data_IF_930786064424
#
_entry.id   IF_930786064424
#
_cell.length_a   1.000
_cell.length_b   1.000
_cell.length_c   1.000
_cell.angle_alpha   90.00
_cell.angle_beta   90.00
_cell.angle_gamma   90.00
#
_symmetry.space_group_name_H-M   'P 1'
#
loop_
_entity.id
_entity.type
_entity.pdbx_description
1 polymer ?
#
# COMPACT_ATOMS: atom_id res chain seq x y z
N UNK A 1 37.00 58.49 -24.68
CA UNK A 1 35.88 57.49 -24.79
C UNK A 1 36.16 56.58 -23.30
N UNK A 2 35.40 56.23 -22.69
CA UNK A 2 35.15 55.43 -22.03
C UNK A 2 33.81 55.64 -21.43
N UNK A 3 32.95 55.63 -21.77
CA UNK A 3 31.65 55.33 -21.08
C UNK A 3 30.24 54.77 -21.80
N UNK A 4 30.56 53.51 -21.79
CA UNK A 4 29.81 52.59 -22.72
C UNK A 4 29.60 51.27 -22.12
N UNK A 5 30.36 50.53 -21.45
CA UNK A 5 30.85 49.62 -21.03
C UNK A 5 30.29 48.92 -19.11
N UNK A 6 30.02 50.10 -18.80
CA UNK A 6 29.25 49.73 -17.33
C UNK A 6 27.65 49.61 -17.34
N UNK A 7 27.12 50.20 -18.26
CA UNK A 7 25.71 50.09 -18.52
C UNK A 7 25.16 48.77 -18.79
N UNK A 8 26.35 47.96 -20.23
CA UNK A 8 25.74 46.60 -20.32
C UNK A 8 26.10 45.66 -19.43
N UNK A 9 26.51 45.79 -18.50
CA UNK A 9 26.95 44.69 -17.51
C UNK A 9 26.07 44.89 -16.21
N UNK A 10 25.54 45.92 -16.03
CA UNK A 10 24.28 46.26 -15.07
C UNK A 10 22.91 45.22 -15.36
N UNK A 11 22.81 45.75 -16.83
CA UNK A 11 21.87 45.06 -17.89
C UNK A 11 22.19 43.24 -17.67
N UNK A 12 22.79 43.18 -17.32
CA UNK A 12 22.82 41.90 -17.92
C UNK A 12 23.25 40.81 -15.97
N UNK A 13 23.32 41.54 -15.09
CA UNK A 13 23.06 41.27 -13.53
C UNK A 13 21.66 41.32 -13.41
N UNK A 14 21.51 42.33 -13.89
CA UNK A 14 19.63 42.84 -13.81
C UNK A 14 18.51 41.61 -13.89
N UNK A 15 18.85 41.09 -15.69
CA UNK A 15 18.33 40.49 -16.01
C UNK A 15 18.54 38.57 -15.67
N UNK A 16 19.78 38.16 -14.63
CA UNK A 16 20.03 36.86 -14.18
C UNK A 16 19.33 36.70 -12.82
N UNK A 17 19.34 38.11 -12.30
CA UNK A 17 18.68 38.54 -11.06
C UNK A 17 17.34 37.50 -11.12
N UNK A 18 16.47 38.58 -12.47
CA UNK A 18 15.24 38.65 -12.45
C UNK A 18 14.75 37.13 -13.18
N UNK A 19 15.93 36.30 -13.74
CA UNK A 19 15.80 34.71 -14.30
C UNK A 19 15.60 34.14 -12.88
N UNK A 20 16.71 34.45 -11.80
CA UNK A 20 16.49 33.56 -10.44
C UNK A 20 15.29 33.44 -9.82
N UNK A 21 14.73 34.71 -10.03
CA UNK A 21 13.68 34.96 -8.95
C UNK A 21 12.70 34.16 -9.78
N UNK A 22 12.20 34.61 -10.97
CA UNK A 22 11.28 33.75 -11.74
C UNK A 22 11.25 31.94 -11.55
N UNK A 23 12.53 31.93 -11.48
CA UNK A 23 12.64 30.28 -10.99
C UNK A 23 12.67 30.08 -9.96
N UNK A 24 12.86 30.60 -8.30
CA UNK A 24 12.42 30.64 -7.73
C UNK A 24 11.46 30.85 -7.03
N UNK A 25 10.65 31.62 -7.41
CA UNK A 25 8.58 31.18 -7.89
C UNK A 25 8.01 30.68 -8.56
N UNK A 26 8.45 29.25 -9.38
CA UNK A 26 8.11 28.68 -10.25
C UNK A 26 8.21 27.37 -9.46
N UNK A 27 9.40 27.54 -9.01
CA UNK A 27 9.25 26.05 -7.61
C UNK A 27 8.58 26.03 -6.78
N UNK A 28 8.06 27.09 -6.30
CA UNK A 28 7.38 27.66 -5.01
C UNK A 28 5.85 26.85 -5.42
N UNK A 29 5.72 27.01 -6.89
CA UNK A 29 4.00 26.58 -7.21
C UNK A 29 4.02 24.92 -7.76
N UNK A 30 5.40 24.12 -7.32
CA UNK A 30 5.05 22.57 -7.44
C UNK A 30 5.04 22.03 -6.12
N UNK A 31 4.78 22.65 -4.78
CA UNK A 31 4.17 22.07 -3.71
C UNK A 31 2.51 22.21 -3.69
N UNK A 32 1.91 21.37 -4.34
CA UNK A 32 0.76 20.73 -3.97
C UNK A 32 0.85 19.86 -2.94
N UNK A 33 0.22 20.37 -1.13
CA UNK A 33 0.59 19.48 -0.45
C UNK A 33 -0.24 18.01 -0.90
N UNK A 34 0.30 16.60 -0.92
CA UNK A 34 -0.11 15.58 -0.86
C UNK A 34 -1.24 15.40 -0.33
N UNK A 35 -2.42 16.00 -0.46
CA UNK A 35 -3.94 15.85 0.11
C UNK A 35 -3.98 14.40 -0.08
N UNK A 36 -3.33 13.41 0.94
CA UNK A 36 -4.00 11.93 1.43
C UNK A 36 -5.30 12.05 0.92
N UNK A 37 -5.64 11.73 -0.27
CA UNK A 37 -6.79 10.99 -0.93
C UNK A 37 -7.13 9.73 0.11
N UNK A 38 -8.80 9.96 0.67
CA UNK A 38 -9.28 9.03 1.42
C UNK A 38 -9.16 7.57 0.67
N UNK A 39 -9.00 6.60 1.30
CA UNK A 39 -9.00 5.50 0.45
C UNK A 39 -10.58 5.44 -0.39
N UNK A 40 -10.70 4.82 -1.23
CA UNK A 40 -11.86 5.09 -2.36
C UNK A 40 -13.11 3.82 -1.35
N UNK A 41 -14.64 4.38 -1.09
CA UNK A 41 -15.30 3.24 -0.48
C UNK A 41 -15.80 2.19 -1.14
N UNK A 42 -14.96 1.88 -2.31
CA UNK A 42 -15.13 0.67 -3.20
C UNK A 42 -13.64 0.64 -3.66
N UNK A 43 -13.01 -0.87 -3.91
CA UNK A 43 -12.13 -1.32 -4.68
C UNK A 43 -12.44 -2.27 -5.59
N UNK A 44 -11.43 -2.45 -6.48
CA UNK A 44 -12.03 -3.38 -7.85
C UNK A 44 -10.38 -3.91 -8.44
N UNK A 45 -10.05 -5.47 -8.63
CA UNK A 45 -9.47 -5.92 -9.45
C UNK A 45 -9.61 -7.33 -10.33
N UNK A 46 -8.84 -7.95 -10.97
CA UNK A 46 -9.12 -8.80 -11.74
C UNK A 46 -8.40 -9.99 -11.51
N UNK A 47 -9.24 -11.34 -11.24
CA UNK A 47 -8.36 -12.49 -11.02
C UNK A 47 -9.41 -13.45 -11.37
N UNK A 48 -8.22 -14.07 -12.32
CA UNK A 48 -8.43 -15.02 -13.49
C UNK A 48 -9.18 -14.77 -14.29
N UNK A 49 -9.55 -13.41 -14.92
CA UNK A 49 -10.23 -12.69 -15.96
C UNK A 49 -11.73 -12.20 -15.21
N UNK A 50 -11.70 -12.85 -14.02
CA UNK A 50 -13.10 -12.07 -13.24
C UNK A 50 -13.16 -11.18 -12.95
N UNK A 51 -13.90 -9.76 -12.82
CA UNK A 51 -13.38 -8.49 -12.11
C UNK A 51 -14.24 -8.83 -10.63
N UNK A 52 -13.25 -8.38 -9.59
CA UNK A 52 -14.07 -8.64 -8.49
C UNK A 52 -13.79 -7.25 -7.54
N UNK A 53 -14.97 -6.97 -7.17
CA UNK A 53 -15.30 -5.26 -6.40
C UNK A 53 -16.05 -5.76 -4.83
N UNK A 54 -14.89 -4.94 -4.21
CA UNK A 54 -15.09 -4.60 -2.49
C UNK A 54 -15.43 -3.79 -1.96
N UNK A 55 -16.37 -3.51 -0.95
CA UNK A 55 -16.95 -1.79 -0.69
C UNK A 55 -16.07 -1.74 0.60
N UNK A 56 -15.32 -0.94 1.52
CA UNK A 56 -14.75 -0.64 2.32
C UNK A 56 -15.98 -0.63 3.60
N UNK A 57 -15.84 -1.05 4.67
CA UNK A 57 -16.28 -1.30 5.93
C UNK A 57 -15.49 -0.23 6.83
N UNK A 58 -16.28 1.43 6.75
CA UNK A 58 -15.49 2.34 7.57
C UNK A 58 -15.61 2.11 9.06
N UNK A 59 -16.74 1.28 9.40
CA UNK A 59 -17.10 0.56 10.89
C UNK A 59 -15.40 -0.30 11.85
N UNK A 60 -15.25 -1.05 10.54
CA UNK A 60 -14.36 -2.04 11.43
C UNK A 60 -13.00 -1.75 10.69
N UNK A 61 -11.92 -1.98 11.57
CA UNK A 61 -10.50 -2.47 11.46
C UNK A 61 -10.01 -3.87 11.73
N UNK A 62 -8.76 -3.84 11.08
CA UNK A 62 -8.27 -5.10 11.09
C UNK A 62 -6.70 -5.44 11.44
N UNK A 63 -6.77 -5.77 12.68
CA UNK A 63 -5.36 -6.09 13.14
C UNK A 63 -4.80 -7.44 13.21
N UNK A 64 -3.42 -7.23 12.43
CA UNK A 64 -2.78 -8.67 12.66
C UNK A 64 -2.21 -8.67 13.64
N UNK A 65 -2.11 -10.02 14.72
CA UNK A 65 -1.77 -10.47 15.69
C UNK A 65 -1.46 -11.79 15.44
N UNK A 66 0.10 -11.86 15.79
CA UNK A 66 1.27 -12.96 15.25
C UNK A 66 0.45 -13.88 16.54
N UNK A 67 0.91 -15.57 16.26
CA UNK A 67 0.42 -16.32 17.03
C UNK A 67 1.05 -16.97 18.27
N UNK A 68 2.68 -16.19 18.54
CA UNK A 68 2.64 -15.85 19.62
C UNK A 68 2.08 -14.73 20.47
N UNK A 69 1.43 -13.70 20.41
CA UNK A 69 1.19 -12.93 20.62
C UNK A 69 -0.55 -12.74 21.64
N UNK A 70 -1.63 -14.10 20.32
CA UNK A 70 -2.54 -14.69 20.84
C UNK A 70 -2.37 -15.44 22.37
N UNK A 71 -1.34 -16.00 22.62
CA UNK A 71 -1.60 -17.03 23.97
C UNK A 71 -0.88 -15.86 24.99
N UNK A 72 -0.27 -14.76 24.67
CA UNK A 72 0.01 -14.21 25.82
C UNK A 72 -0.85 -13.36 26.39
N UNK A 73 -2.01 -13.10 25.54
CA UNK A 73 -3.10 -11.95 25.79
C UNK A 73 -3.92 -12.29 27.06
N UNK A 74 -4.42 -13.62 26.51
CA UNK A 74 -5.44 -13.93 27.57
C UNK A 74 -5.22 -13.95 29.03
N UNK A 75 -4.64 -12.97 29.59
CA UNK A 75 -4.81 -13.04 30.89
C UNK A 75 -5.25 -11.08 31.01
N UNK A 76 -6.43 -11.45 31.33
CA UNK A 76 -7.42 -10.46 32.13
C UNK A 76 -7.25 -9.64 32.23
N UNK A 77 -8.23 -9.09 31.71
CA UNK A 77 -9.18 -7.93 31.14
C UNK A 77 -10.39 -7.51 30.27
N UNK A 78 -10.19 -7.79 29.36
CA UNK A 78 -11.33 -7.60 28.25
C UNK A 78 -12.14 -8.94 28.19
N UNK A 79 -13.34 -8.81 28.56
CA UNK A 79 -13.79 -10.55 28.88
C UNK A 79 -14.01 -10.74 27.09
N UNK A 80 -13.95 -12.00 27.59
CA UNK A 80 -14.68 -13.31 26.85
C UNK A 80 -14.51 -12.99 24.96
N UNK A 81 -13.26 -12.05 24.46
CA UNK A 81 -12.83 -12.03 23.14
C UNK A 81 -11.75 -12.86 23.16
N UNK A 82 -11.69 -14.38 22.84
CA UNK A 82 -10.93 -15.00 21.78
C UNK A 82 -10.03 -14.59 21.24
N UNK A 83 -9.16 -14.07 21.75
CA UNK A 83 -8.18 -13.43 20.05
C UNK A 83 -7.26 -14.72 19.63
N UNK A 84 -7.53 -14.84 18.22
CA UNK A 84 -7.06 -16.01 17.57
C UNK A 84 -5.72 -15.35 17.02
N UNK A 85 -3.88 -15.88 16.52
CA UNK A 85 -3.55 -15.53 15.51
C UNK A 85 -4.04 -15.56 14.43
N UNK A 86 -3.14 -14.20 13.18
CA UNK A 86 -3.99 -13.80 12.24
C UNK A 86 -4.59 -12.34 12.17
N UNK A 87 -5.58 -12.21 11.07
CA UNK A 87 -6.25 -10.87 11.26
C UNK A 87 -7.91 -10.92 12.06
N UNK A 88 -7.43 -10.19 12.66
CA UNK A 88 -8.84 -10.00 14.03
C UNK A 88 -9.68 -8.69 13.48
N UNK A 89 -10.54 -8.59 13.42
CA UNK A 89 -11.81 -7.14 13.20
C UNK A 89 -12.26 -6.98 14.57
N UNK A 90 -11.96 -5.66 14.43
CA UNK A 90 -12.59 -4.62 15.40
C UNK A 90 -13.02 -3.27 14.89
N UNK A 91 -13.99 -2.87 16.12
CA UNK A 91 -14.66 -1.10 16.21
C UNK A 91 -13.11 -0.79 16.02
N UNK A 92 -13.07 0.58 15.04
CA UNK A 92 -11.98 1.63 14.60
C UNK A 92 -11.99 2.13 15.81
N UNK A 93 -10.67 2.70 16.37
CA UNK A 93 -9.88 3.07 17.53
C UNK A 93 -10.34 2.58 18.67
N UNK A 94 -10.60 0.77 18.93
CA UNK A 94 -10.40 -0.21 20.06
C UNK A 94 -9.15 -0.85 19.55
N UNK A 95 -8.02 -0.99 20.26
CA UNK A 95 -7.19 -1.82 19.96
C UNK A 95 -7.26 -2.94 20.34
N UNK A 96 -6.90 -4.16 20.12
CA UNK A 96 -7.41 -5.47 20.66
C UNK A 96 -6.41 -6.14 21.28
N UNK A 97 -4.87 -5.00 21.22
CA UNK A 97 -3.56 -5.46 22.23
C UNK A 97 -3.26 -4.23 22.52
N UNK A 98 -2.59 -3.94 24.07
CA UNK A 98 -2.42 -2.58 24.76
C UNK A 98 -0.63 -2.94 23.84
N UNK A 99 -0.95 -2.31 23.20
CA UNK A 99 1.02 -1.64 22.72
C UNK A 99 2.05 -2.77 23.21
N UNK A 100 2.11 -3.31 23.42
CA UNK A 100 3.59 -4.75 23.51
C UNK A 100 4.48 -4.98 22.06
N UNK A 101 4.14 -3.95 21.27
CA UNK A 101 4.78 -4.58 19.61
C UNK A 101 6.17 -4.75 20.08
N UNK A 102 6.45 -6.31 20.08
CA UNK A 102 7.57 -6.81 19.34
C UNK A 102 7.90 -7.16 18.36
N UNK A 103 8.99 -6.54 17.87
CA UNK A 103 9.59 -6.63 16.83
C UNK A 103 9.20 -7.19 15.58
N UNK A 104 8.46 -7.96 15.14
CA UNK A 104 7.60 -8.53 13.92
C UNK A 104 8.35 -8.16 12.56
N UNK A 105 8.58 -9.05 11.55
CA UNK A 105 8.93 -8.80 10.30
C UNK A 105 7.15 -9.00 9.27
N UNK A 106 6.59 -8.59 10.18
CA UNK A 106 5.25 -8.77 9.41
C UNK A 106 4.59 -7.22 9.95
N UNK A 107 4.07 -6.26 9.66
CA UNK A 107 3.96 -4.97 10.04
C UNK A 107 2.05 -5.91 10.95
N UNK A 108 2.23 -5.72 12.34
CA UNK A 108 1.16 -5.33 13.37
C UNK A 108 0.53 -4.47 12.82
N UNK A 109 -0.08 -3.92 11.61
CA UNK A 109 -0.86 -2.57 11.54
C UNK A 109 -1.91 -2.69 11.26
N UNK A 110 -2.63 -2.01 11.91
CA UNK A 110 -4.16 -1.54 11.89
C UNK A 110 -4.50 -1.28 10.24
N UNK A 111 -5.61 -2.09 9.65
CA UNK A 111 -5.45 -1.89 7.98
C UNK A 111 -7.27 -2.05 7.71
N UNK A 112 -7.74 -1.83 6.52
CA UNK A 112 -9.01 -1.40 6.43
C UNK A 112 -9.65 -2.90 5.94
N UNK A 113 -10.93 -2.56 6.02
CA UNK A 113 -11.79 -3.86 6.17
C UNK A 113 -12.47 -3.80 5.00
N UNK A 114 -12.30 -4.72 3.96
CA UNK A 114 -14.10 -4.84 2.84
C UNK A 114 -14.97 -5.67 2.94
N UNK A 115 -15.88 -5.81 2.50
CA UNK A 115 -16.94 -6.52 2.00
C UNK A 115 -17.23 -6.65 0.23
N UNK A 116 -17.62 -8.05 0.23
CA UNK A 116 -17.62 -8.54 -1.34
C UNK A 116 -19.04 -7.90 -1.81
N UNK A 117 -20.00 -7.14 -1.11
CA UNK A 117 -21.33 -6.11 -1.49
C UNK A 117 -21.28 -5.55 -0.56
N UNK A 118 -22.12 -4.31 -1.00
CA UNK A 118 -22.70 -3.15 0.05
C UNK A 118 -23.43 -3.79 0.88
N UNK A 119 -22.50 -4.43 2.68
CA UNK A 119 -23.30 -4.28 3.40
C UNK A 119 -23.16 -5.78 3.40
N UNK A 120 -23.39 -6.39 2.54
CA UNK A 120 -24.33 -8.01 2.60
C UNK A 120 -22.96 -8.95 2.36
N UNK A 121 -22.12 -8.85 2.68
CA UNK A 121 -20.73 -10.07 2.34
C UNK A 121 -20.03 -10.27 3.39
N UNK A 122 -19.48 -11.51 3.50
CA UNK A 122 -18.12 -11.70 4.41
C UNK A 122 -16.78 -10.48 4.65
N UNK A 123 -16.30 -9.80 5.99
CA UNK A 123 -15.54 -9.27 6.12
C UNK A 123 -14.33 -10.04 5.08
N UNK A 124 -13.45 -9.27 4.44
CA UNK A 124 -12.23 -9.66 4.12
C UNK A 124 -11.28 -8.96 4.65
N UNK A 125 -9.80 -8.68 4.29
CA UNK A 125 -9.19 -8.27 4.76
C UNK A 125 -7.94 -7.91 3.44
N UNK A 126 -6.69 -7.02 3.16
CA UNK A 126 -6.51 -7.25 2.48
C UNK A 126 -4.63 -7.23 2.64
N UNK A 127 -4.07 -8.31 3.23
CA UNK A 127 -3.10 -8.69 3.99
C UNK A 127 -1.48 -7.93 3.40
N UNK A 128 -1.35 -7.28 1.92
CA UNK A 128 -0.61 -6.55 1.70
C UNK A 128 0.34 -7.72 0.82
N UNK A 129 -0.27 -9.02 0.48
CA UNK A 129 0.66 -9.76 -0.60
C UNK A 129 -0.40 -9.82 -1.67
N UNK A 130 0.49 -9.38 -3.03
CA UNK A 130 0.26 -9.54 -4.15
C UNK A 130 0.70 -10.76 -4.89
N UNK A 131 -0.23 -11.70 -5.41
CA UNK A 131 0.11 -12.62 -6.63
C UNK A 131 0.02 -12.08 -7.97
N UNK A 132 1.78 -12.60 -8.51
CA UNK A 132 1.73 -11.94 -9.98
C UNK A 132 1.97 -13.17 -10.99
N UNK A 133 1.15 -12.94 -12.22
CA UNK A 133 1.64 -14.01 -13.28
C UNK A 133 1.80 -13.25 -14.56
N UNK A 134 3.08 -13.95 -14.77
CA UNK A 134 3.64 -13.00 -16.06
C UNK A 134 3.70 -13.94 -17.36
N UNK A 135 3.66 -13.40 -18.37
CA UNK A 135 3.42 -13.99 -19.63
C UNK A 135 4.51 -15.27 -19.91
N UNK A 136 5.94 -15.14 -19.54
CA UNK A 136 7.23 -15.61 -20.03
C UNK A 136 8.08 -15.58 -18.47
N UNK A 137 8.90 -16.82 -18.26
CA UNK A 137 9.52 -16.92 -17.61
C UNK A 137 10.43 -15.85 -17.35
N UNK A 138 10.65 -15.45 -15.87
CA UNK A 138 11.17 -14.64 -15.13
C UNK A 138 12.04 -15.04 -14.31
N UNK A 139 13.68 -14.00 -14.37
CA UNK A 139 14.87 -14.36 -13.94
C UNK A 139 14.88 -13.37 -12.50
N UNK A 140 15.60 -14.19 -11.74
CA UNK A 140 15.35 -13.46 -10.56
C UNK A 140 15.78 -11.86 -10.43
N UNK A 141 16.98 -11.86 -11.43
CA UNK A 141 17.08 -10.45 -11.79
C UNK A 141 15.72 -9.00 -12.02
N UNK A 142 15.04 -9.62 -13.09
CA UNK A 142 13.81 -9.35 -13.57
C UNK A 142 12.73 -8.96 -12.45
N UNK A 143 12.88 -10.11 -11.47
CA UNK A 143 11.43 -10.07 -10.78
C UNK A 143 12.05 -8.81 -9.44
N UNK A 144 13.39 -9.31 -9.32
CA UNK A 144 14.14 -7.87 -8.14
C UNK A 144 13.98 -6.44 -8.74
N UNK A 145 14.16 -6.82 -10.15
CA UNK A 145 14.19 -4.77 -10.56
C UNK A 145 13.06 -4.23 -10.44
N UNK A 146 11.81 -5.52 -10.94
CA UNK A 146 10.39 -5.23 -10.55
C UNK A 146 9.69 -4.34 -9.23
N UNK A 147 10.46 -5.43 -8.04
CA UNK A 147 10.20 -5.16 -7.00
C UNK A 147 10.60 -4.18 -6.25
N UNK A 148 11.99 -3.55 -6.93
CA UNK A 148 12.42 -2.38 -6.61
C UNK A 148 11.76 -1.02 -7.14
N UNK A 149 11.24 -1.14 -8.34
CA UNK A 149 10.57 -0.16 -9.12
C UNK A 149 9.23 0.21 -8.10
N UNK A 150 8.35 -0.98 -7.73
CA UNK A 150 7.07 -1.33 -7.46
C UNK A 150 7.04 -0.59 -5.67
N UNK A 151 8.60 -0.58 -5.10
CA UNK A 151 8.87 -0.48 -3.76
C UNK A 151 8.26 -1.50 -2.97
N UNK A 152 7.85 -2.78 -3.83
CA UNK A 152 7.43 -4.30 -2.80
C UNK A 152 8.69 -5.16 -2.58
N UNK A 153 8.61 -6.33 -1.66
CA UNK A 153 9.61 -7.03 -1.14
C UNK A 153 9.12 -8.21 -1.56
N UNK A 154 9.77 -9.12 -2.69
CA UNK A 154 9.68 -10.55 -2.94
C UNK A 154 9.12 -11.43 -1.67
N UNK A 155 8.50 -11.83 -1.77
CA UNK A 155 8.30 -13.16 -0.69
C UNK A 155 8.64 -14.49 -1.25
N UNK A 156 7.73 -14.76 -1.94
CA UNK A 156 8.04 -15.79 -2.45
C UNK A 156 7.51 -16.29 -3.85
N UNK A 157 8.93 -17.51 -5.00
CA UNK A 157 8.23 -17.78 -6.04
C UNK A 157 7.81 -19.02 -5.88
N UNK A 158 6.57 -19.34 -6.84
CA UNK A 158 5.91 -20.71 -6.88
C UNK A 158 6.24 -21.49 -8.45
N UNK A 159 6.22 -20.68 -9.49
CA UNK A 159 6.47 -21.13 -10.12
C UNK A 159 7.74 -20.12 -10.92
N UNK A 160 8.35 -20.36 -12.46
CA UNK A 160 9.38 -19.42 -13.10
C UNK A 160 7.96 -18.23 -13.72
N UNK A 161 7.02 -18.52 -13.71
CA UNK A 161 5.84 -17.48 -13.84
C UNK A 161 5.22 -16.73 -13.06
N UNK A 162 5.02 -17.39 -11.48
CA UNK A 162 4.19 -17.35 -10.76
C UNK A 162 4.91 -16.41 -9.67
N UNK A 163 4.80 -15.78 -8.89
CA UNK A 163 5.24 -15.15 -8.00
C UNK A 163 4.87 -14.17 -6.96
N UNK A 164 4.72 -14.16 -5.78
CA UNK A 164 4.17 -13.32 -4.47
C UNK A 164 5.33 -12.36 -4.18
N UNK A 165 4.53 -11.06 -3.73
CA UNK A 165 5.51 -9.90 -3.32
C UNK A 165 4.38 -9.23 -2.52
N UNK A 166 5.53 -8.73 -0.96
CA UNK A 166 4.52 -8.10 -0.11
C UNK A 166 4.59 -6.80 -0.17
N UNK A 167 3.56 -6.32 0.19
CA UNK A 167 3.88 -4.79 0.12
C UNK A 167 2.68 -4.58 1.55
N UNK A 168 2.28 -3.04 1.39
CA UNK A 168 1.43 -2.90 2.89
C UNK A 168 -0.15 -3.16 2.90
N UNK A 169 -0.51 -3.72 3.46
CA UNK A 169 -1.80 -4.25 3.67
C UNK A 169 -2.90 -2.99 3.57
N UNK A 170 -4.40 -3.57 2.53
CA UNK A 170 -5.31 -2.35 2.50
C UNK A 170 -4.86 -1.97 0.93
N UNK A 171 -5.68 -0.87 0.78
CA UNK A 171 -6.09 -0.16 -0.94
C UNK A 171 -4.82 -0.27 -1.24
N UNK A 172 -3.63 -0.16 -0.96
CA UNK A 172 -2.46 -0.19 -1.45
C UNK A 172 -1.73 -0.89 -2.19
N UNK A 173 -2.45 -2.47 -1.63
CA UNK A 173 -2.14 -4.16 -2.16
C UNK A 173 -2.71 -3.50 -3.54
N UNK A 174 -3.76 -3.22 -3.75
CA UNK A 174 -4.41 -3.34 -4.69
C UNK A 174 -4.03 -2.42 -5.95
N UNK A 175 -3.63 -0.94 -5.85
CA UNK A 175 -2.88 -0.13 -6.17
C UNK A 175 -1.82 -0.67 -7.49
N UNK A 176 -0.78 -1.11 -6.36
CA UNK A 176 0.31 -1.93 -6.71
C UNK A 176 -0.28 -3.27 -7.48
N UNK A 177 -1.13 -3.68 -7.41
CA UNK A 177 -1.49 -5.18 -8.14
C UNK A 177 -2.26 -4.33 -9.31
N UNK A 178 -2.67 -3.80 -9.65
CA UNK A 178 -3.54 -2.58 -10.77
C UNK A 178 -2.14 -2.28 -11.47
N UNK A 179 -1.05 -1.72 -11.22
CA UNK A 179 -0.23 -0.80 -11.78
C UNK A 179 0.39 -1.94 -12.35
N UNK A 180 1.18 -3.09 -11.63
CA UNK A 180 2.04 -4.03 -12.35
C UNK A 180 1.15 -4.71 -13.73
N UNK A 181 -0.25 -4.53 -13.26
CA UNK A 181 -0.38 -5.10 -14.96
C UNK A 181 -0.21 -4.09 -16.21
N UNK A 182 0.11 -2.91 -16.08
CA UNK A 182 0.16 -1.65 -17.00
C UNK A 182 1.96 -2.40 -17.29
N UNK A 183 3.28 -3.11 -16.65
CA UNK A 183 3.84 -4.15 -17.25
C UNK A 183 3.68 -5.20 -18.32
N UNK A 184 4.53 -4.57 -19.80
CA UNK A 184 4.83 -5.57 -20.68
C UNK A 184 4.54 -7.19 -20.58
N UNK A 185 5.26 -7.34 -19.70
CA UNK A 185 5.84 -9.17 -18.72
C UNK A 185 4.42 -9.07 -18.19
N UNK A 186 3.65 -8.63 -17.83
CA UNK A 186 2.33 -9.18 -16.29
C UNK A 186 1.39 -9.67 -17.85
N UNK A 187 0.90 -10.50 -16.98
CA UNK A 187 -0.32 -11.24 -17.62
C UNK A 187 -1.69 -11.04 -16.86
N UNK A 188 -1.24 -11.10 -15.54
CA UNK A 188 -2.26 -11.40 -14.54
C UNK A 188 -1.13 -10.63 -12.96
N UNK A 189 -2.09 -9.59 -11.94
CA UNK A 189 -1.91 -9.42 -11.02
C UNK A 189 -3.15 -9.23 -9.77
N UNK A 190 -3.06 -9.80 -9.03
CA UNK A 190 -4.02 -9.18 -7.95
C UNK A 190 -3.92 -9.26 -6.27
N UNK A 191 -4.46 -8.80 -5.78
CA UNK A 191 -3.90 -8.95 -3.79
C UNK A 191 -4.54 -9.99 -3.48
N UNK A 192 -3.72 -10.82 -2.84
CA UNK A 192 -4.31 -11.60 -1.56
C UNK A 192 -5.76 -11.31 -1.06
N UNK A 193 -6.54 -12.04 -0.54
CA UNK A 193 -7.64 -12.21 -0.16
C UNK A 193 -7.43 -12.70 1.72
N UNK A 194 -7.39 -12.32 2.88
CA UNK A 194 -7.86 -12.89 3.87
C UNK A 194 -9.01 -13.13 4.32
N UNK A 195 -9.53 -13.96 4.94
CA UNK A 195 -11.24 -13.86 5.65
C UNK A 195 -11.05 -13.96 6.99
N UNK A 196 -11.32 -13.48 8.18
CA UNK A 196 -11.74 -13.71 9.26
C UNK A 196 -12.50 -15.45 9.52
N UNK A 197 -11.46 -16.28 10.54
CA UNK A 197 -11.76 -17.26 10.90
C UNK A 197 -13.12 -17.33 11.77
N UNK A 198 -14.36 -16.97 11.55
CA UNK A 198 -15.27 -17.10 11.88
C UNK A 198 -15.62 -18.42 12.74
N UNK A 199 -15.43 -18.69 14.12
CA UNK A 199 -16.24 -19.98 14.95
C UNK A 199 -17.65 -19.89 14.40
N UNK A 200 -17.95 -21.22 13.66
CA UNK A 200 -19.32 -21.63 13.99
C UNK A 200 -19.26 -22.35 15.48
#
# INVERSE_FOLDING_TARGET
>A
MKSENSNSFNRFQNSLVFTMICFAYSSLFLWEPLIAKEPPNQITFTEGGIQKTFYRNSNLEAEFIEPSQANSSQNKSLGNVKVKGGWNLRQVGKPLLSQQQGKSNIPTKVTEVYNTGVGYGPNIVLPGIIIVTFKNDQSNESISKLAQKYKIVFLQQFTPRIVSFQTEPGYLSVEIANELLSEGIVSEAYPETAVEKVLK
#
